data_IF_817394567546
#
_entry.id   IF_817394567546
#
_cell.length_a   1.000
_cell.length_b   1.000
_cell.length_c   1.000
_cell.angle_alpha   90.00
_cell.angle_beta   90.00
_cell.angle_gamma   90.00
#
_symmetry.space_group_name_H-M   'P 1'
#
loop_
_entity.id
_entity.type
_entity.pdbx_description
1 polymer ?
#
# COMPACT_ATOMS: atom_id res chain seq x y z
N UNK A 1 -19.33 -8.76 3.43
CA UNK A 1 -19.19 -7.65 4.18
C UNK A 1 -19.79 -7.53 5.39
N UNK A 2 -19.53 -6.72 6.31
CA UNK A 2 -20.44 -7.15 7.66
C UNK A 2 -20.80 -5.60 7.81
N UNK A 3 -19.59 -4.66 7.65
CA UNK A 3 -20.03 -2.96 7.89
C UNK A 3 -20.24 -2.26 6.60
N UNK A 4 -20.49 -1.06 6.25
CA UNK A 4 -22.08 -0.74 7.10
C UNK A 4 -22.89 -1.71 7.83
N UNK A 5 -23.67 -2.72 6.78
CA UNK A 5 -24.60 -3.79 6.48
C UNK A 5 -23.88 -4.80 6.14
N UNK A 6 -24.77 -6.05 6.89
CA UNK A 6 -24.47 -7.74 6.28
C UNK A 6 -24.70 -7.51 5.03
N UNK A 7 -23.83 -7.94 4.13
CA UNK A 7 -24.36 -8.41 2.68
C UNK A 7 -23.09 -9.05 1.58
N UNK A 8 -23.59 -10.05 0.96
CA UNK A 8 -22.24 -10.29 -0.09
C UNK A 8 -22.41 -8.98 -1.10
N UNK A 9 -20.63 -9.09 -1.00
CA UNK A 9 -20.11 -8.12 -2.20
C UNK A 9 -19.15 -8.57 -2.91
N UNK A 10 -18.57 -8.23 -4.23
CA UNK A 10 -17.98 -8.55 -4.74
C UNK A 10 -16.29 -7.93 -3.93
N UNK A 11 -15.10 -7.96 -4.80
CA UNK A 11 -14.12 -7.33 -4.59
C UNK A 11 -14.47 -6.03 -5.33
N UNK A 12 -14.84 -5.94 -6.57
CA UNK A 12 -14.34 -4.70 -6.76
C UNK A 12 -15.87 -3.43 -7.05
N UNK A 13 -16.65 -4.43 -6.06
CA UNK A 13 -18.17 -3.54 -5.78
C UNK A 13 -17.37 -3.11 -3.90
N UNK A 14 -17.08 -3.35 -3.50
CA UNK A 14 -16.19 -3.11 -2.29
C UNK A 14 -15.31 -1.98 -2.14
N UNK A 15 -14.02 -2.01 -2.94
CA UNK A 15 -12.85 -1.46 -3.09
C UNK A 15 -13.36 -0.42 -4.93
N UNK A 16 -14.48 0.09 -4.45
CA UNK A 16 -15.21 0.89 -6.07
C UNK A 16 -13.56 2.34 -5.85
N UNK A 17 -13.23 3.04 -7.00
CA UNK A 17 -12.89 3.75 -6.78
C UNK A 17 -13.27 4.88 -7.39
N UNK A 18 -14.54 5.67 -7.63
CA UNK A 18 -15.36 6.17 -8.20
C UNK A 18 -14.74 7.32 -7.50
N UNK A 19 -14.32 7.97 -6.05
CA UNK A 19 -14.34 8.82 -5.20
C UNK A 19 -12.97 9.10 -5.30
N UNK A 20 -11.92 8.08 -5.60
CA UNK A 20 -10.61 8.13 -5.92
C UNK A 20 -10.11 9.13 -7.36
N UNK A 21 -9.97 10.88 -6.99
CA UNK A 21 -9.36 11.58 -7.52
C UNK A 21 -8.03 12.55 -6.87
N UNK A 22 -7.86 13.22 -7.60
CA UNK A 22 -6.26 13.72 -7.18
C UNK A 22 -6.60 14.79 -6.12
N UNK A 23 -6.23 14.80 -4.88
CA UNK A 23 -6.39 16.03 -3.91
C UNK A 23 -5.21 16.89 -4.40
N UNK A 24 -6.12 17.99 -3.92
CA UNK A 24 -4.93 19.42 -3.62
C UNK A 24 -4.93 20.42 -2.29
N UNK A 25 -3.61 19.67 -1.82
CA UNK A 25 -3.77 20.46 -0.61
C UNK A 25 -2.94 21.53 -0.31
N UNK A 26 -2.16 22.13 0.60
CA UNK A 26 -1.38 23.26 0.84
C UNK A 26 -0.43 23.42 -0.13
N UNK A 27 0.17 22.32 -0.53
CA UNK A 27 1.59 21.51 -0.95
C UNK A 27 1.41 21.62 -2.37
N UNK A 28 0.15 21.83 -3.06
CA UNK A 28 -0.50 21.53 -4.40
C UNK A 28 -1.65 20.57 -4.97
N UNK A 29 -1.39 19.60 -6.06
CA UNK A 29 -2.16 19.16 -6.44
C UNK A 29 -1.37 17.59 -6.96
N UNK A 30 -1.78 16.54 -6.13
CA UNK A 30 -1.41 15.14 -5.84
C UNK A 30 -2.03 14.17 -6.14
N UNK A 31 -1.45 12.69 -6.26
CA UNK A 31 -2.59 11.35 -6.42
C UNK A 31 -2.96 11.24 -4.71
N UNK A 32 -4.51 10.66 -5.45
CA UNK A 32 -5.72 9.95 -4.17
C UNK A 32 -4.47 8.60 -3.90
N UNK A 33 -3.79 8.85 -2.46
CA UNK A 33 -2.39 7.50 -2.09
C UNK A 33 -3.77 6.40 -1.36
N UNK A 34 -3.50 5.22 -1.50
CA UNK A 34 -4.04 4.09 -1.23
C UNK A 34 -3.03 3.20 -0.41
N UNK A 35 -3.10 3.03 1.13
CA UNK A 35 -1.90 2.04 1.75
C UNK A 35 -2.40 1.21 1.00
N UNK A 36 -1.85 -0.19 0.74
CA UNK A 36 -2.34 -1.42 0.81
C UNK A 36 -1.47 -2.65 1.23
N UNK A 37 -1.92 -3.06 2.05
CA UNK A 37 -0.97 -3.91 3.58
C UNK A 37 -1.51 -5.09 3.77
N UNK A 38 -1.09 -6.17 4.30
CA UNK A 38 -1.50 -7.07 4.89
C UNK A 38 -1.16 -7.39 6.26
N UNK A 39 -1.80 -7.73 7.85
CA UNK A 39 -0.81 -8.55 8.59
C UNK A 39 -1.76 -9.62 9.24
N UNK A 40 -0.35 -10.52 10.17
CA UNK A 40 -1.34 -11.19 10.90
C UNK A 40 -2.08 -10.68 12.10
N UNK A 41 -2.74 -11.31 12.19
CA UNK A 41 -3.87 -11.02 13.08
C UNK A 41 -3.33 -10.35 14.99
N UNK A 42 -1.99 -10.73 15.11
CA UNK A 42 -1.17 -9.97 16.28
C UNK A 42 -0.04 -9.05 15.14
N UNK A 43 -0.45 -8.52 14.01
CA UNK A 43 0.19 -7.63 13.92
C UNK A 43 1.74 -7.54 12.65
N UNK A 44 2.22 -8.89 12.69
CA UNK A 44 3.61 -8.79 11.90
C UNK A 44 3.00 -8.59 10.20
N UNK A 45 3.94 -8.09 9.61
CA UNK A 45 3.92 -7.85 8.24
C UNK A 45 4.38 -8.84 7.25
N UNK A 46 5.64 -9.79 8.35
CA UNK A 46 6.54 -10.61 6.81
C UNK A 46 6.42 -11.92 8.15
N UNK A 47 6.94 -12.97 7.39
CA UNK A 47 7.57 -14.69 7.84
C UNK A 47 8.33 -14.29 6.93
N UNK A 48 9.49 -14.91 8.02
CA UNK A 48 10.58 -14.70 7.38
C UNK A 48 11.28 -13.77 6.34
N UNK A 49 10.69 -12.16 6.60
CA UNK A 49 11.04 -11.30 6.07
C UNK A 49 10.11 -11.89 4.22
N UNK A 50 9.49 -12.87 4.21
CA UNK A 50 8.17 -12.23 2.91
C UNK A 50 7.28 -12.24 3.55
N UNK A 51 6.41 -11.42 2.40
CA UNK A 51 4.58 -10.78 2.96
C UNK A 51 4.18 -12.13 1.89
N UNK A 52 4.06 -12.44 1.19
CA UNK A 52 3.72 -13.64 0.37
C UNK A 52 2.97 -14.33 0.61
N UNK A 53 3.70 -15.31 2.20
CA UNK A 53 3.05 -16.15 2.81
C UNK A 53 1.94 -16.10 3.80
N UNK A 54 1.49 -14.52 3.92
CA UNK A 54 1.04 -14.14 4.75
C UNK A 54 -0.72 -13.89 3.83
N UNK A 55 -0.68 -14.14 2.33
CA UNK A 55 -1.86 -13.48 1.53
C UNK A 55 -2.37 -14.89 1.54
N UNK A 56 -4.15 -14.75 1.09
CA UNK A 56 -4.79 -15.87 0.23
C UNK A 56 -5.30 -15.32 -1.14
N UNK A 57 -6.29 -15.79 -1.59
CA UNK A 57 -7.02 -15.71 -2.33
C UNK A 57 -7.63 -14.50 -2.72
N UNK A 58 -8.77 -14.51 -2.13
CA UNK A 58 -9.00 -12.92 -1.64
C UNK A 58 -8.13 -11.69 -1.70
N UNK A 59 -7.76 -12.15 -1.16
CA UNK A 59 -6.39 -11.08 -0.33
C UNK A 59 -5.73 -10.72 -1.55
N UNK A 60 -5.29 -11.64 -2.42
CA UNK A 60 -4.49 -11.24 -3.87
C UNK A 60 -5.20 -10.91 -4.74
N UNK A 61 -6.86 -11.04 -4.88
CA UNK A 61 -8.14 -10.52 -5.55
C UNK A 61 -8.09 -8.93 -5.47
N UNK A 62 -7.88 -8.76 -4.06
CA UNK A 62 -8.04 -7.16 -3.63
C UNK A 62 -6.77 -6.58 -3.87
N UNK A 63 -5.29 -7.06 -3.69
CA UNK A 63 -4.44 -6.29 -4.23
C UNK A 63 -4.28 -6.59 -5.48
N UNK A 64 -4.69 -7.03 -6.45
CA UNK A 64 -4.99 -6.93 -7.80
C UNK A 64 -5.47 -6.13 -8.51
N UNK A 65 -7.11 -5.82 -7.85
CA UNK A 65 -8.21 -4.73 -7.82
C UNK A 65 -7.11 -3.41 -7.69
N UNK A 66 -6.59 -3.27 -6.71
CA UNK A 66 -5.72 -1.89 -6.07
C UNK A 66 -4.96 -1.71 -7.28
N UNK A 67 -4.20 -2.38 -7.77
CA UNK A 67 -3.46 -2.22 -8.93
C UNK A 67 -3.75 -1.94 -9.91
N UNK A 68 -4.75 -2.59 -10.38
CA UNK A 68 -5.20 -2.07 -11.77
C UNK A 68 -6.07 -0.92 -12.02
N UNK A 69 -6.20 -0.28 -11.18
CA UNK A 69 -7.06 1.11 -10.61
C UNK A 69 -5.79 2.19 -10.69
N UNK A 70 -4.85 1.88 -9.90
CA UNK A 70 -3.95 2.41 -9.82
C UNK A 70 -3.05 3.23 -11.18
N UNK A 71 -2.56 4.45 -11.52
CA UNK A 71 -1.79 5.36 -12.25
C UNK A 71 -0.04 5.11 -12.04
N UNK A 72 0.47 4.88 -10.30
CA UNK A 72 1.41 4.66 -10.16
C UNK A 72 1.08 3.88 -8.72
N UNK A 73 2.61 3.38 -8.85
CA UNK A 73 2.73 2.30 -7.58
C UNK A 73 4.03 3.11 -6.73
N UNK A 74 3.71 3.43 -5.83
CA UNK A 74 5.14 4.19 -4.37
C UNK A 74 5.38 2.88 -3.34
N UNK A 75 6.54 2.31 -3.41
CA UNK A 75 7.05 1.00 -2.72
C UNK A 75 8.83 1.34 -2.12
N UNK A 76 9.16 1.16 -1.19
CA UNK A 76 10.56 1.27 -0.53
C UNK A 76 11.43 -0.04 -1.85
N UNK A 77 12.77 0.31 -1.72
CA UNK A 77 13.52 -0.66 -2.22
C UNK A 77 13.47 -1.71 -1.24
N UNK A 78 13.81 -1.88 0.02
CA UNK A 78 13.54 -2.74 0.94
C UNK A 78 12.64 -4.16 0.64
N UNK A 79 11.54 -3.86 0.34
CA UNK A 79 10.25 -4.52 -0.41
C UNK A 79 10.83 -5.20 -1.65
N UNK A 80 11.09 -4.44 -2.40
CA UNK A 80 11.96 -4.85 -4.05
C UNK A 80 12.62 -5.87 -4.01
N UNK A 81 13.86 -5.63 -2.88
CA UNK A 81 14.15 -6.66 -2.56
C UNK A 81 14.57 -8.24 -1.85
N UNK A 82 12.88 -7.48 -0.81
CA UNK A 82 12.66 -8.76 -0.21
C UNK A 82 11.67 -10.46 -1.19
N UNK A 83 10.85 -9.26 -1.92
CA UNK A 83 9.62 -10.05 -2.09
C UNK A 83 9.81 -10.05 -4.11
N UNK A 84 9.49 -11.12 -4.74
CA UNK A 84 9.86 -10.96 -6.11
C UNK A 84 9.15 -10.44 -6.77
N UNK A 85 9.44 -9.04 -7.38
CA UNK A 85 8.62 -7.60 -8.03
C UNK A 85 8.95 -8.20 -9.03
N UNK A 86 7.69 -7.94 -9.86
CA UNK A 86 7.68 -7.95 -11.11
C UNK A 86 7.43 -6.64 -11.40
N UNK A 87 8.10 -6.10 -12.91
CA UNK A 87 7.85 -5.21 -13.97
C UNK A 87 6.32 -4.82 -13.88
N UNK A 88 5.99 -3.63 -13.37
CA UNK A 88 4.06 -3.28 -13.64
C UNK A 88 3.81 -2.82 -15.55
N UNK A 89 2.56 -3.31 -15.93
CA UNK A 89 1.82 -3.11 -17.12
C UNK A 89 3.04 -1.11 -17.51
N UNK A 90 2.95 -1.03 -18.79
CA UNK A 90 3.38 -0.10 -19.58
C UNK A 90 2.77 0.74 -19.02
N UNK A 91 1.29 1.38 -18.84
CA UNK A 91 0.36 2.53 -18.81
C UNK A 91 0.65 2.89 -16.98
N UNK A 92 1.41 1.93 -15.88
CA UNK A 92 1.64 1.87 -14.84
C UNK A 92 2.96 2.55 -14.49
N UNK A 93 3.16 3.13 -13.60
CA UNK A 93 4.56 4.02 -13.30
C UNK A 93 5.04 2.93 -11.80
N UNK A 94 5.82 2.38 -11.66
CA UNK A 94 6.61 2.25 -10.54
C UNK A 94 7.43 3.25 -9.96
N UNK A 95 7.48 3.60 -8.84
CA UNK A 95 8.23 4.46 -8.32
C UNK A 95 9.14 4.12 -7.24
N UNK A 96 10.34 4.17 -6.95
CA UNK A 96 11.01 3.14 -5.75
C UNK A 96 11.58 3.86 -5.40
N UNK A 97 11.06 4.45 -3.20
CA UNK A 97 12.27 5.10 -2.61
C UNK A 97 13.13 4.18 -2.25
N UNK A 98 14.72 4.54 -2.70
CA UNK A 98 15.76 4.08 -2.13
C UNK A 98 16.82 4.85 -2.11
N UNK A 99 17.60 5.20 -0.84
CA UNK A 99 18.60 6.12 -1.08
C UNK A 99 19.83 5.76 -1.45
N UNK A 100 20.16 4.32 -1.75
CA UNK A 100 21.50 3.97 -2.46
C UNK A 100 21.10 3.40 -3.73
N UNK A 101 19.73 3.33 -4.54
CA UNK A 101 19.44 2.94 -5.91
C UNK A 101 19.62 1.36 -6.13
N UNK A 102 19.89 0.73 -5.14
CA UNK A 102 19.95 -1.08 -5.09
C UNK A 102 18.56 -1.10 -4.40
N UNK A 103 18.16 -2.38 -5.87
CA UNK A 103 16.70 -2.89 -5.35
C UNK A 103 17.31 -4.58 -5.96
N UNK A 104 18.59 -4.64 -5.25
CA UNK A 104 18.88 -6.46 -5.76
C UNK A 104 19.13 -6.93 -7.19
N UNK A 105 18.79 -7.99 -6.96
CA UNK A 105 18.76 -8.94 -8.02
C UNK A 105 17.40 -8.52 -9.43
N UNK A 106 16.49 -7.95 -8.67
CA UNK A 106 15.15 -7.15 -9.69
C UNK A 106 15.75 -6.07 -10.52
N UNK A 107 17.06 -5.48 -10.32
CA UNK A 107 17.12 -4.17 -10.89
C UNK A 107 17.41 -3.79 -11.90
N UNK A 108 17.77 -4.71 -12.86
CA UNK A 108 17.51 -4.74 -14.31
C UNK A 108 16.43 -4.93 -14.80
N UNK A 109 15.69 -5.87 -14.57
CA UNK A 109 14.77 -6.15 -15.12
C UNK A 109 13.27 -4.51 -14.88
N UNK A 110 13.67 -4.33 -13.81
CA UNK A 110 12.61 -2.85 -13.36
C UNK A 110 13.18 -2.18 -14.18
N UNK A 111 14.43 -1.98 -14.33
CA UNK A 111 14.70 -0.53 -15.12
C UNK A 111 14.99 -1.09 -16.85
N UNK A 112 14.91 -1.85 -17.56
CA UNK A 112 14.83 -2.44 -18.98
C UNK A 112 13.00 -2.57 -18.87
N UNK A 113 12.06 -2.23 -18.04
CA UNK A 113 10.82 -2.28 -18.35
C UNK A 113 10.69 -0.71 -18.75
N UNK A 114 11.11 0.19 -18.36
CA UNK A 114 11.07 1.69 -19.19
C UNK A 114 9.81 2.41 -18.74
N UNK A 115 9.46 1.77 -17.42
CA UNK A 115 8.18 2.28 -16.65
C UNK A 115 8.55 2.59 -14.72
N UNK A 116 10.04 2.47 -14.47
CA UNK A 116 10.53 2.01 -12.99
C UNK A 116 11.41 3.87 -13.26
N UNK A 117 11.00 4.27 -12.00
CA UNK A 117 11.48 5.70 -11.30
C UNK A 117 12.27 5.18 -10.29
N UNK A 118 13.73 5.41 -9.93
CA UNK A 118 14.34 4.89 -8.28
C UNK A 118 14.40 6.81 -8.12
N UNK A 119 13.77 6.85 -6.96
CA UNK A 119 13.92 8.34 -6.03
C UNK A 119 14.65 8.27 -5.08
N UNK A 120 14.85 9.28 -4.41
CA UNK A 120 16.01 9.59 -3.09
C UNK A 120 15.11 11.16 -2.85
N UNK A 121 14.84 10.74 -1.03
CA UNK A 121 14.39 12.48 -0.66
C UNK A 121 13.13 12.43 0.27
N UNK A 122 12.37 13.52 0.84
CA UNK A 122 11.61 13.48 1.15
C UNK A 122 10.31 13.17 0.65
N UNK A 123 9.27 12.59 1.08
CA UNK A 123 8.21 12.01 0.46
C UNK A 123 7.33 13.32 0.09
N UNK A 124 6.79 14.11 0.46
CA UNK A 124 6.25 15.19 0.28
C UNK A 124 6.44 15.75 -1.06
N UNK A 125 7.74 15.68 -1.70
CA UNK A 125 8.13 15.99 -2.85
C UNK A 125 8.02 14.67 -3.71
N UNK A 126 8.38 13.76 -3.25
CA UNK A 126 8.00 12.98 -4.56
C UNK A 126 6.12 12.67 -4.36
N UNK A 127 5.82 12.53 -3.68
CA UNK A 127 4.11 12.18 -3.81
C UNK A 127 3.57 13.51 -4.81
N UNK A 128 4.30 14.62 -4.68
CA UNK A 128 3.67 15.68 -5.53
C UNK A 128 4.03 15.88 -6.43
N UNK A 129 5.31 14.68 -7.10
CA UNK A 129 5.77 15.09 -8.68
C UNK A 129 5.08 14.11 -9.05
N UNK A 130 4.45 13.10 -8.37
CA UNK A 130 3.77 11.97 -8.98
C UNK A 130 2.70 12.28 -10.23
N UNK A 131 2.58 11.60 -11.10
CA UNK A 131 1.41 11.77 -12.31
C UNK A 131 0.33 11.08 -12.00
N UNK A 132 -0.91 11.17 -12.45
CA UNK A 132 -2.13 10.22 -12.29
C UNK A 132 -2.98 10.99 -11.16
N UNK A 133 -4.46 9.81 -11.01
CA UNK A 133 -5.09 10.28 -10.25
C UNK A 133 -4.96 9.31 -8.89
N UNK A 134 -4.19 8.13 -8.51
CA UNK A 134 -4.39 7.24 -8.17
C UNK A 134 -2.80 6.56 -7.66
N UNK A 135 -2.14 6.43 -6.56
CA UNK A 135 -1.10 6.02 -6.42
C UNK A 135 -1.56 5.16 -5.26
N UNK A 136 -0.87 3.50 -5.46
CA UNK A 136 -1.01 2.64 -4.69
C UNK A 136 0.18 2.40 -3.81
N UNK A 137 0.29 2.70 -2.41
CA UNK A 137 1.85 3.03 -2.05
C UNK A 137 1.71 1.10 -0.87
N UNK A 138 2.82 0.69 -1.25
CA UNK A 138 3.80 -1.04 -0.77
C UNK A 138 4.08 -0.84 0.25
N UNK A 139 4.61 0.26 1.26
CA UNK A 139 5.25 -0.16 2.04
C UNK A 139 6.82 -0.16 1.90
N UNK A 140 7.93 -0.33 1.99
CA UNK A 140 7.62 -1.10 3.42
C UNK A 140 7.35 -0.21 4.91
N UNK A 141 7.27 -0.69 5.87
CA UNK A 141 7.05 -0.04 7.08
C UNK A 141 7.76 1.15 7.66
N UNK A 142 9.15 1.62 7.30
CA UNK A 142 9.70 2.95 7.26
C UNK A 142 8.95 3.61 6.28
N UNK A 143 8.60 3.55 5.12
CA UNK A 143 8.45 4.20 4.18
C UNK A 143 6.73 4.80 4.66
N UNK A 144 5.94 3.82 5.19
CA UNK A 144 4.42 3.94 5.18
C UNK A 144 4.59 5.05 6.58
N UNK A 145 5.41 4.64 7.17
CA UNK A 145 5.69 5.86 8.60
C UNK A 145 5.53 7.47 8.29
N UNK A 146 6.86 7.22 7.42
CA UNK A 146 7.30 8.57 6.44
C UNK A 146 6.40 9.64 5.62
N UNK A 147 5.16 8.53 5.07
CA UNK A 147 4.25 9.01 4.48
C UNK A 147 2.40 9.11 5.39
N UNK A 148 2.48 8.60 6.56
CA UNK A 148 1.48 9.01 7.69
C UNK A 148 2.11 9.97 8.24
N UNK A 149 3.22 10.58 8.74
CA UNK A 149 3.72 11.63 9.21
C UNK A 149 3.24 12.66 8.58
N UNK A 150 3.68 12.76 6.93
CA UNK A 150 3.31 13.74 6.13
C UNK A 150 2.29 13.94 5.71
N UNK A 151 1.20 13.79 6.90
CA UNK A 151 -0.22 13.46 5.82
C UNK A 151 -0.16 13.18 4.50
N UNK A 152 -0.22 12.13 4.14
CA UNK A 152 0.18 11.58 2.38
C UNK A 152 -0.88 10.64 2.30
N UNK A 153 -0.93 9.87 3.03
CA UNK A 153 -2.21 8.66 2.59
C UNK A 153 -3.53 9.09 2.61
N UNK A 154 -4.24 8.69 2.01
CA UNK A 154 -5.79 9.03 1.76
C UNK A 154 -6.87 8.38 2.32
N UNK A 155 -6.65 6.96 2.45
CA UNK A 155 -6.82 5.39 2.33
C UNK A 155 -6.12 4.42 2.59
N UNK A 156 -6.57 3.49 4.06
CA UNK A 156 -5.88 2.49 4.04
C UNK A 156 -7.01 1.36 3.92
N UNK A 157 -6.34 0.25 3.00
CA UNK A 157 -6.83 -0.84 2.62
C UNK A 157 -5.42 -2.04 3.49
N UNK A 158 -6.61 -2.53 4.36
CA UNK A 158 -5.85 -3.42 5.31
C UNK A 158 -5.95 -4.92 5.52
N UNK A 159 -5.65 -5.96 5.08
CA UNK A 159 -6.01 -7.27 5.72
C UNK A 159 -5.43 -7.83 6.29
N UNK A 160 -6.37 -8.59 7.18
CA UNK A 160 -6.07 -9.47 8.25
C UNK A 160 -5.91 -10.72 8.19
N UNK A 161 -4.62 -11.24 7.66
CA UNK A 161 -4.46 -12.99 7.94
C UNK A 161 -5.17 -13.91 9.46
N UNK A 162 -5.09 -14.60 9.32
CA UNK A 162 -6.06 -15.89 10.42
C UNK A 162 -4.87 -16.45 10.87
N UNK A 163 -4.07 -15.70 11.27
CA UNK A 163 -2.45 -16.32 12.01
C UNK A 163 -1.96 -15.30 13.10
N UNK A 164 -0.99 -16.24 13.94
CA UNK A 164 -0.25 -15.43 14.73
C UNK A 164 1.11 -15.65 14.92
N UNK A 165 1.81 -15.22 14.56
CA UNK A 165 3.61 -15.71 14.43
C UNK A 165 4.19 -14.90 15.25
N UNK A 166 4.14 -14.28 16.18
CA UNK A 166 4.88 -13.93 17.58
C UNK A 166 6.13 -13.09 16.93
N UNK A 167 7.20 -13.18 18.04
CA UNK A 167 8.40 -12.52 17.41
C UNK A 167 8.46 -11.21 17.52
N UNK A 168 9.43 -10.85 16.13
CA UNK A 168 9.99 -9.36 16.10
C UNK A 168 9.48 -8.96 14.73
N UNK A 169 8.64 -9.33 14.23
CA UNK A 169 8.15 -8.96 12.89
C UNK A 169 7.79 -7.67 12.60
N UNK A 170 8.19 -6.81 11.58
CA UNK A 170 8.15 -5.61 11.06
C UNK A 170 6.36 -5.34 11.51
N UNK A 171 5.99 -3.97 12.00
CA UNK A 171 4.65 -3.85 12.00
C UNK A 171 4.56 -2.92 10.18
N UNK A 172 3.11 -2.34 10.30
CA UNK A 172 2.82 -1.60 8.91
C UNK A 172 3.22 -0.83 9.18
N UNK A 173 3.77 0.38 10.52
CA UNK A 173 4.29 1.38 10.28
C UNK A 173 5.57 1.26 11.43
N UNK A 174 6.84 1.24 11.28
CA UNK A 174 8.01 1.68 11.91
C UNK A 174 8.64 2.86 11.98
N UNK A 175 9.20 3.50 12.75
CA UNK A 175 9.65 4.43 12.70
C UNK A 175 9.55 5.32 14.27
N UNK A 176 9.69 6.80 14.06
CA UNK A 176 9.16 7.45 15.85
C UNK A 176 8.04 7.41 15.50
N UNK A 177 7.13 7.70 17.17
CA UNK A 177 6.05 7.84 17.44
C UNK A 177 5.21 9.18 16.90
N UNK A 178 4.11 8.97 16.35
CA UNK A 178 3.36 10.19 15.68
C UNK A 178 2.38 10.11 16.93
N UNK A 179 1.97 11.68 16.35
CA UNK A 179 0.10 11.76 17.18
C UNK A 179 -0.91 10.78 16.39
N UNK A 180 -1.04 10.06 17.00
CA UNK A 180 -2.25 9.36 16.27
C UNK A 180 -3.46 10.59 15.39
N UNK A 181 -3.98 9.78 14.40
CA UNK A 181 -5.29 10.41 13.77
C UNK A 181 -6.69 10.05 13.78
N UNK A 182 -7.50 10.74 13.62
CA UNK A 182 -8.37 10.07 12.97
C UNK A 182 -9.03 8.86 11.47
N UNK A 183 -9.44 7.94 11.64
CA UNK A 183 -9.76 7.43 10.63
C UNK A 183 -10.97 7.25 10.16
N UNK A 184 -11.85 7.08 9.50
CA UNK A 184 -13.03 6.41 9.21
C UNK A 184 -13.11 4.89 8.67
N UNK A 185 -13.85 4.30 9.82
CA UNK A 185 -14.04 2.95 8.85
C UNK A 185 -14.86 2.96 8.10
N UNK A 186 -14.44 3.02 6.65
CA UNK A 186 -15.33 2.61 5.15
C UNK A 186 -16.17 1.27 5.31
N UNK A 187 -15.48 -0.06 5.61
CA UNK A 187 -15.77 -1.14 5.53
C UNK A 187 -15.16 -2.20 6.34
N UNK A 188 -15.95 -3.43 6.65
CA UNK A 188 -15.40 -4.56 6.95
C UNK A 188 -15.83 -5.89 6.45
N UNK A 189 -15.17 -6.29 5.11
CA UNK A 189 -15.45 -7.28 5.34
C UNK A 189 -14.35 -8.46 5.73
N UNK A 190 -14.78 -9.97 5.46
CA UNK A 190 -14.34 -11.26 5.34
C UNK A 190 -14.96 -12.00 4.52
N UNK A 191 -13.93 -12.92 4.67
CA UNK A 191 -13.86 -14.38 3.80
C UNK A 191 -12.54 -15.26 4.20
N UNK A 192 -13.28 -16.42 4.17
CA UNK A 192 -12.00 -17.21 4.22
C UNK A 192 -11.04 -17.48 5.62
N UNK A 193 -11.60 -16.80 6.84
CA UNK A 193 -11.03 -16.54 8.16
C UNK A 193 -10.20 -14.86 8.10
N UNK A 194 -10.16 -14.56 6.55
CA UNK A 194 -9.02 -12.89 6.54
C UNK A 194 -10.44 -12.05 7.07
N UNK A 195 -9.92 -10.85 7.26
CA UNK A 195 -10.65 -9.72 7.56
C UNK A 195 -10.08 -8.69 6.94
N UNK A 196 -10.96 -7.95 6.00
CA UNK A 196 -10.61 -6.71 5.17
C UNK A 196 -11.11 -5.57 5.82
N UNK A 197 -10.08 -4.54 5.71
CA UNK A 197 -10.51 -3.27 7.18
C UNK A 197 -10.10 -1.97 5.69
N UNK A 198 -10.97 -1.37 5.33
CA UNK A 198 -11.06 -0.26 4.58
C UNK A 198 -11.03 1.15 5.51
N UNK A 199 -10.19 1.96 5.57
CA UNK A 199 -10.01 3.12 6.26
C UNK A 199 -10.21 4.34 5.23
N UNK A 200 -10.56 5.82 5.46
CA UNK A 200 -10.68 6.68 4.76
C UNK A 200 -10.34 7.70 5.86
N UNK A 201 -9.24 8.45 5.47
CA UNK A 201 -8.96 9.88 6.30
C UNK A 201 -10.03 10.23 6.23
N UNK A 202 -10.14 10.79 7.93
CA UNK A 202 -11.31 12.04 8.30
C UNK A 202 -10.87 13.43 7.75
N UNK A 203 -11.48 14.20 7.14
CA UNK A 203 -11.65 15.55 6.74
C UNK A 203 -11.74 16.28 8.32
#
# INVERSE_FOLDING_TARGET
>A
MLFPRPQEISVTAAYDNAHRTRRRDDSGDRPWVVLSMISTADGATAIDGNSAKLGGPTDREVFLHLHRSADCVLVGAQTIRQDSYSPLPAHQKLVVLSNTGDLGANTQALLDAGNTQIVTGDVRNIVHDLSGNICVLEGGSNLNNQMLQANLIDEICLTIAPMFVGGTSPRIFEGEWFNHESWTLAHVCHDSGFVFLRYLRSE
#
